data_IF_049220108201
#
_entry.id   IF_049220108201
#
_cell.length_a   1.000
_cell.length_b   1.000
_cell.length_c   1.000
_cell.angle_alpha   90.00
_cell.angle_beta   90.00
_cell.angle_gamma   90.00
#
_symmetry.space_group_name_H-M   'P 1'
#
loop_
_entity.id
_entity.type
_entity.pdbx_description
1 polymer ?
#
# COMPACT_ATOMS: atom_id res chain seq x y z
N UNK A 1 5.60 1.60 20.20
CA UNK A 1 6.76 2.40 20.15
C UNK A 1 7.78 2.01 18.85
N UNK A 2 8.04 2.62 18.15
CA UNK A 2 8.75 1.81 16.17
C UNK A 2 10.16 1.71 17.13
N UNK A 3 10.46 0.59 16.39
CA UNK A 3 11.87 0.03 16.83
C UNK A 3 12.75 1.11 16.17
N UNK A 4 12.50 1.76 14.79
CA UNK A 4 13.54 3.27 14.60
C UNK A 4 13.05 4.37 14.54
N UNK A 5 13.37 5.50 14.42
CA UNK A 5 13.34 6.37 15.14
C UNK A 5 12.98 7.34 13.68
N UNK A 6 12.10 7.98 13.86
CA UNK A 6 11.89 8.70 12.74
C UNK A 6 12.56 10.31 12.47
N UNK A 7 13.15 10.30 11.15
CA UNK A 7 14.03 11.40 11.38
C UNK A 7 13.60 12.78 11.83
N UNK A 8 14.60 13.47 12.50
CA UNK A 8 14.39 14.73 13.00
C UNK A 8 14.99 16.00 11.92
N UNK A 9 14.05 16.76 11.10
CA UNK A 9 14.29 17.85 10.14
C UNK A 9 15.09 18.50 10.77
N UNK A 10 14.97 19.02 11.89
CA UNK A 10 15.73 20.13 12.57
C UNK A 10 17.22 19.81 12.27
N UNK A 11 17.52 18.80 12.26
CA UNK A 11 19.05 18.14 12.44
C UNK A 11 19.51 17.45 11.56
N UNK A 12 18.31 16.80 10.49
CA UNK A 12 18.98 16.22 9.48
C UNK A 12 19.98 16.99 8.15
N UNK A 13 20.03 16.05 7.75
CA UNK A 13 21.14 16.51 6.57
C UNK A 13 20.32 16.99 5.16
N UNK A 14 21.47 17.43 4.44
CA UNK A 14 20.85 18.13 2.99
C UNK A 14 20.09 17.64 2.07
N UNK A 15 20.00 16.45 2.05
CA UNK A 15 19.38 14.54 1.14
C UNK A 15 18.82 14.53 2.11
N UNK A 16 18.40 14.43 2.65
CA UNK A 16 17.48 13.56 3.52
C UNK A 16 15.88 14.99 3.73
N UNK A 17 16.50 16.59 3.87
CA UNK A 17 15.59 17.43 4.02
C UNK A 17 15.12 17.57 2.35
N UNK A 18 15.96 17.87 1.29
CA UNK A 18 15.40 17.45 0.10
C UNK A 18 14.40 16.60 -0.47
N UNK A 19 14.79 15.40 -0.09
CA UNK A 19 13.96 14.36 -0.23
C UNK A 19 12.50 14.75 0.22
N UNK A 20 12.27 15.37 1.93
CA UNK A 20 11.28 15.50 2.51
C UNK A 20 10.50 16.14 1.78
N UNK A 21 11.11 17.37 1.27
CA UNK A 21 10.51 18.91 0.68
C UNK A 21 10.02 18.34 -0.81
N UNK A 22 10.59 17.54 -1.28
CA UNK A 22 10.23 16.80 -2.40
C UNK A 22 8.93 15.84 -2.40
N UNK A 23 9.05 15.37 -1.35
CA UNK A 23 7.79 14.41 -0.90
C UNK A 23 6.75 15.29 -0.41
N UNK A 24 7.05 16.03 0.29
CA UNK A 24 5.59 17.00 0.64
C UNK A 24 4.94 17.92 -0.60
N UNK A 25 6.16 18.51 -1.23
CA UNK A 25 5.75 19.02 -2.71
C UNK A 25 4.72 18.24 -3.69
N UNK A 26 4.99 16.49 -3.83
CA UNK A 26 4.51 15.96 -4.58
C UNK A 26 3.28 15.29 -3.87
N UNK A 27 3.11 15.08 -2.48
CA UNK A 27 1.78 14.35 -2.11
C UNK A 27 1.60 14.77 -0.64
N UNK A 28 1.59 16.39 -0.25
CA UNK A 28 1.26 16.90 0.52
C UNK A 28 1.56 17.14 2.24
N UNK A 29 2.01 15.51 2.14
CA UNK A 29 2.08 14.97 3.92
C UNK A 29 2.94 13.88 3.71
N UNK A 30 3.81 14.13 5.51
CA UNK A 30 4.28 13.35 6.13
C UNK A 30 3.80 12.12 6.98
N UNK A 31 4.11 10.65 5.81
CA UNK A 31 3.45 9.61 7.03
C UNK A 31 4.66 9.36 8.45
N UNK A 32 4.01 8.81 9.27
CA UNK A 32 5.01 7.97 10.34
C UNK A 32 6.28 6.88 10.02
N UNK A 33 5.66 6.39 8.28
CA UNK A 33 6.35 5.13 7.62
C UNK A 33 7.61 6.01 7.02
N UNK A 34 7.21 6.88 6.49
CA UNK A 34 7.87 7.87 5.06
C UNK A 34 9.01 8.60 6.10
N UNK A 35 8.60 9.50 7.68
CA UNK A 35 9.87 9.92 8.34
C UNK A 35 10.85 9.09 9.05
N UNK A 36 10.28 7.73 9.12
CA UNK A 36 11.34 6.12 9.14
C UNK A 36 12.08 6.20 8.10
N UNK A 37 11.46 5.58 6.56
CA UNK A 37 12.08 5.40 5.54
C UNK A 37 13.16 6.36 5.35
N UNK A 38 13.07 8.05 5.55
CA UNK A 38 13.88 9.17 5.60
C UNK A 38 14.97 9.17 6.12
N UNK A 39 15.38 8.21 6.74
CA UNK A 39 16.55 7.84 7.48
C UNK A 39 18.05 7.20 6.18
N UNK A 40 17.09 7.12 5.00
CA UNK A 40 17.84 6.24 3.90
C UNK A 40 16.78 6.99 2.46
N UNK A 41 17.04 8.37 2.03
CA UNK A 41 16.45 8.59 1.02
C UNK A 41 16.59 7.77 -0.36
N UNK A 42 17.81 6.89 -0.25
CA UNK A 42 17.16 5.48 -1.19
C UNK A 42 16.23 4.84 -1.12
N UNK A 43 16.08 4.58 -0.04
CA UNK A 43 14.85 3.44 0.73
C UNK A 43 13.72 4.05 0.24
N UNK A 44 13.50 5.34 0.65
CA UNK A 44 12.01 6.37 0.32
C UNK A 44 11.55 6.15 -0.59
N UNK A 45 12.70 6.94 -1.78
CA UNK A 45 12.28 6.67 -2.87
C UNK A 45 11.69 5.57 -3.75
N UNK A 46 12.33 4.05 -3.09
CA UNK A 46 11.47 2.87 -3.59
C UNK A 46 10.83 2.67 -3.48
N UNK A 47 10.25 3.05 -2.20
CA UNK A 47 8.75 2.47 -1.52
C UNK A 47 7.82 4.19 -2.18
N UNK A 48 8.50 4.79 -2.82
CA UNK A 48 7.14 5.78 -3.12
C UNK A 48 7.05 5.44 -4.63
N UNK A 49 7.76 4.43 -5.64
CA UNK A 49 7.56 3.89 -6.73
C UNK A 49 5.93 3.54 -7.02
N UNK A 50 5.62 3.13 -5.17
CA UNK A 50 4.00 2.58 -5.02
C UNK A 50 3.19 3.51 -6.33
N UNK A 51 3.02 4.84 -5.92
CA UNK A 51 2.45 5.82 -6.34
C UNK A 51 2.71 5.89 -8.03
N UNK A 52 3.91 5.44 -8.86
CA UNK A 52 3.77 5.08 -10.04
C UNK A 52 3.23 3.90 -10.61
N UNK A 53 3.63 3.36 -9.73
CA UNK A 53 2.61 1.38 -10.44
C UNK A 53 1.36 2.08 -10.27
N UNK A 54 0.70 2.79 -8.83
CA UNK A 54 -0.59 2.76 -8.66
C UNK A 54 -1.37 3.89 -9.88
N UNK A 55 -0.44 4.47 -10.04
CA UNK A 55 -1.28 5.32 -11.17
C UNK A 55 -0.87 4.77 -12.75
N UNK A 56 -0.17 3.60 -12.79
CA UNK A 56 -0.59 2.93 -14.33
C UNK A 56 -1.74 2.00 -14.21
N UNK A 57 -1.72 1.84 -13.24
CA UNK A 57 -2.91 1.13 -12.93
C UNK A 57 -4.29 1.23 -13.13
N UNK A 58 -4.26 2.21 -12.16
CA UNK A 58 -5.78 3.53 -12.09
C UNK A 58 -6.42 3.73 -13.44
N UNK A 59 -6.16 3.67 -14.65
CA UNK A 59 -6.69 3.86 -15.66
C UNK A 59 -7.55 2.59 -16.39
N UNK A 60 -6.74 1.52 -15.72
CA UNK A 60 -7.82 0.21 -15.76
C UNK A 60 -8.84 -0.29 -14.90
N UNK A 61 -8.17 0.24 -13.60
CA UNK A 61 -8.57 -0.51 -12.41
C UNK A 61 -9.18 0.44 -11.80
N UNK A 62 -9.60 1.26 -11.47
CA UNK A 62 -9.91 2.09 -10.56
C UNK A 62 -9.15 2.41 -9.26
N UNK A 63 -9.53 3.66 -9.05
CA UNK A 63 -9.55 3.53 -7.27
C UNK A 63 -9.71 2.80 -6.13
N UNK A 64 -11.11 2.66 -6.62
CA UNK A 64 -12.15 1.03 -5.62
C UNK A 64 -10.97 0.02 -5.50
N UNK A 65 -10.74 -0.39 -6.77
CA UNK A 65 -10.32 -1.92 -7.26
C UNK A 65 -8.94 -2.05 -6.18
N UNK A 66 -7.70 -0.77 -6.48
CA UNK A 66 -6.76 -0.98 -6.32
C UNK A 66 -6.64 -0.83 -4.46
N UNK A 67 -7.80 -0.23 -4.10
CA UNK A 67 -7.95 0.35 -2.66
C UNK A 67 -8.40 -0.87 -1.57
N UNK A 68 -9.14 -2.05 -2.31
CA UNK A 68 -9.69 -3.04 -1.53
C UNK A 68 -8.26 -4.33 -2.11
N UNK A 69 -7.92 -4.25 -3.53
CA UNK A 69 -6.76 -4.86 -3.61
C UNK A 69 -5.42 -4.97 -2.64
N UNK A 70 -5.00 -3.80 -2.43
CA UNK A 70 -4.31 -3.29 -1.28
C UNK A 70 -4.11 -3.22 -0.14
N UNK A 71 -5.64 -3.13 0.21
CA UNK A 71 -6.27 -3.44 1.67
C UNK A 71 -6.16 -5.21 1.78
N UNK A 72 -6.65 -5.76 1.13
CA UNK A 72 -6.71 -7.32 0.97
C UNK A 72 -5.36 -7.86 1.50
N UNK A 73 -4.03 -7.29 0.56
CA UNK A 73 -2.95 -7.89 0.75
C UNK A 73 -2.36 -7.45 2.42
N UNK A 74 -2.78 -6.20 2.68
CA UNK A 74 -2.21 -5.55 4.37
C UNK A 74 -3.01 -7.12 5.17
N UNK A 75 -4.08 -6.96 5.06
CA UNK A 75 -5.29 -7.83 6.23
C UNK A 75 -4.67 -9.13 6.54
N UNK A 76 -4.11 -9.41 5.19
CA UNK A 76 -3.56 -11.04 4.92
C UNK A 76 -1.81 -11.12 5.66
N UNK A 77 -1.59 -9.95 5.90
CA UNK A 77 0.03 -9.66 6.29
C UNK A 77 -0.30 -9.17 7.62
N UNK A 78 -1.32 -8.85 8.17
CA UNK A 78 -1.76 -8.25 9.53
C UNK A 78 -1.12 -6.92 10.11
N UNK A 79 -1.30 -5.63 8.73
CA UNK A 79 -0.50 -4.76 9.15
C UNK A 79 -1.15 -3.79 9.08
N UNK A 80 -1.14 -3.44 10.52
CA UNK A 80 -2.14 -2.33 10.95
C UNK A 80 -2.38 -0.87 9.88
N UNK A 81 -1.06 -0.26 9.85
CA UNK A 81 -1.29 0.98 9.51
C UNK A 81 -1.09 0.60 7.87
N UNK A 82 -0.73 0.35 7.02
CA UNK A 82 -1.55 0.00 5.97
C UNK A 82 -3.17 -0.32 5.87
N UNK A 83 -3.60 -1.02 6.15
CA UNK A 83 -4.92 -1.57 6.71
C UNK A 83 -5.80 -0.55 7.03
N UNK A 84 -5.41 0.11 7.70
CA UNK A 84 -6.24 1.82 8.26
C UNK A 84 -6.00 2.63 7.38
N UNK A 85 -5.10 2.79 6.63
CA UNK A 85 -5.06 3.63 5.78
C UNK A 85 -6.13 3.41 4.45
N UNK A 86 -5.95 2.44 4.01
CA UNK A 86 -7.08 1.74 3.08
C UNK A 86 -8.84 1.73 3.20
N UNK A 87 -8.63 1.58 4.59
CA UNK A 87 -10.28 1.76 5.34
C UNK A 87 -10.48 3.29 5.17
N UNK A 88 -9.37 4.28 5.40
CA UNK A 88 -9.63 5.32 5.42
C UNK A 88 -9.95 5.90 4.16
N UNK A 89 -9.27 5.47 2.79
CA UNK A 89 -9.29 6.00 1.47
C UNK A 89 -10.71 5.16 0.65
N UNK A 90 -11.19 4.51 1.53
CA UNK A 90 -12.85 3.71 1.30
C UNK A 90 -13.87 4.81 1.87
N UNK A 91 -13.96 4.91 3.13
CA UNK A 91 -14.47 5.66 4.17
C UNK A 91 -15.03 7.33 3.48
N UNK A 92 -13.51 7.59 2.97
CA UNK A 92 -13.59 8.70 2.49
C UNK A 92 -14.18 9.13 1.48
N UNK A 93 -14.12 7.94 0.11
CA UNK A 93 -14.94 8.09 -1.00
C UNK A 93 -16.50 7.29 -0.43
N UNK A 94 -16.86 7.49 0.37
CA UNK A 94 -18.33 7.02 0.93
C UNK A 94 -18.65 5.71 0.70
N UNK A 95 -17.78 4.78 0.83
CA UNK A 95 -17.42 3.22 1.10
C UNK A 95 -17.75 2.70 2.45
N UNK A 96 -18.50 1.90 2.96
CA UNK A 96 -18.60 1.59 4.21
C UNK A 96 -17.20 -0.21 3.99
N UNK A 97 -16.31 0.29 4.54
CA UNK A 97 -15.35 -1.30 4.36
C UNK A 97 -15.84 -2.09 4.60
N UNK A 98 -16.73 -2.50 5.61
CA UNK A 98 -17.54 -4.23 5.85
C UNK A 98 -18.62 -4.56 5.18
N UNK A 99 -18.80 -4.06 4.66
CA UNK A 99 -20.19 -3.47 3.65
C UNK A 99 -20.27 -3.85 2.82
N UNK A 100 -18.72 -3.59 1.89
CA UNK A 100 -18.58 -3.76 0.30
C UNK A 100 -18.90 -4.66 -0.27
N UNK A 101 -19.83 -4.73 -1.29
CA UNK A 101 -19.70 -6.32 -1.77
C UNK A 101 -19.23 -6.46 -3.22
N UNK A 102 -17.72 -6.54 -3.65
CA UNK A 102 -17.16 -6.57 -4.90
C UNK A 102 -17.88 -6.92 -6.04
N UNK A 103 -17.21 -6.07 -6.67
CA UNK A 103 -17.87 -6.44 -8.26
C UNK A 103 -16.63 -7.83 -8.85
N UNK A 104 -17.22 -8.54 -9.94
CA UNK A 104 -16.39 -10.34 -10.53
C UNK A 104 -14.74 -9.52 -10.74
N UNK A 105 -13.97 -8.34 -11.04
CA UNK A 105 -12.85 -7.91 -11.24
C UNK A 105 -12.49 -7.38 -9.87
N UNK A 106 -13.29 -7.27 -8.88
CA UNK A 106 -12.32 -6.88 -8.01
C UNK A 106 -12.26 -8.00 -7.17
N UNK A 107 -13.05 -8.88 -6.89
CA UNK A 107 -13.07 -10.20 -6.49
C UNK A 107 -12.13 -11.22 -7.22
N UNK A 108 -11.76 -10.56 -8.51
CA UNK A 108 -10.38 -11.98 -8.77
C UNK A 108 -9.04 -11.22 -8.11
N UNK A 109 -9.45 -9.79 -8.76
CA UNK A 109 -7.82 -8.82 -7.63
C UNK A 109 -7.53 -9.53 -6.35
N UNK A 110 -8.89 -9.29 -5.51
CA UNK A 110 -8.91 -9.42 -4.20
C UNK A 110 -8.20 -11.08 -3.87
N UNK A 111 -8.58 -12.26 -4.71
CA UNK A 111 -8.39 -13.18 -4.70
C UNK A 111 -6.44 -13.04 -4.99
N UNK A 112 -6.06 -12.79 -5.88
CA UNK A 112 -4.86 -12.61 -6.11
C UNK A 112 -3.89 -11.94 -5.26
N UNK A 113 -4.47 -10.54 -4.69
CA UNK A 113 -3.93 -9.71 -3.64
C UNK A 113 -3.43 -10.53 -2.39
N UNK A 114 -4.55 -12.06 -1.90
CA UNK A 114 -4.66 -12.39 -1.16
C UNK A 114 -3.72 -13.77 -1.04
N UNK A 115 -3.88 -14.38 -1.94
CA UNK A 115 -2.73 -15.46 -2.82
C UNK A 115 -1.39 -15.01 -2.48
N UNK A 116 -0.68 -13.84 -3.12
CA UNK A 116 0.43 -13.18 -3.05
C UNK A 116 0.77 -12.97 -1.74
N UNK A 117 -0.02 -12.63 -0.81
CA UNK A 117 0.41 -12.30 0.63
C UNK A 117 0.63 -13.32 1.51
N UNK A 118 -0.63 -14.23 0.96
CA UNK A 118 0.00 -15.93 2.09
C UNK A 118 0.87 -16.32 1.48
N UNK A 119 1.28 -17.03 -0.12
CA UNK A 119 2.35 -17.51 -0.01
C UNK A 119 2.24 -17.40 -1.96
N UNK A 120 3.13 -16.32 -2.65
CA UNK A 120 3.44 -15.84 -3.93
C UNK A 120 3.95 -17.32 -4.38
N UNK A 121 4.37 -18.59 -3.78
CA UNK A 121 4.70 -19.38 -4.88
C UNK A 121 3.21 -20.24 -4.68
N UNK A 122 2.29 -20.19 -4.47
CA UNK A 122 1.09 -21.26 -4.38
C UNK A 122 -0.60 -20.28 -4.82
N UNK A 123 -0.07 -19.19 -5.79
CA UNK A 123 -1.19 -18.72 -6.46
C UNK A 123 -1.71 -20.09 -7.36
N UNK A 124 -3.14 -20.01 -7.10
CA UNK A 124 -3.89 -21.26 -7.61
C UNK A 124 -3.96 -20.55 -9.27
N UNK A 125 -3.58 -21.94 -10.31
CA UNK A 125 -3.78 -21.28 -12.13
C UNK A 125 -4.77 -20.97 -12.38
N UNK A 126 -6.01 -21.31 -11.51
CA UNK A 126 -7.44 -20.29 -12.04
C UNK A 126 -7.70 -18.91 -12.11
N UNK A 127 -6.57 -18.93 -10.88
CA UNK A 127 -6.55 -17.15 -10.72
C UNK A 127 -5.71 -16.53 -12.08
N UNK A 128 -4.68 -16.98 -12.05
CA UNK A 128 -3.64 -16.85 -13.28
C UNK A 128 -3.95 -16.81 -14.75
N UNK A 129 -5.61 -18.17 -14.80
CA UNK A 129 -6.12 -17.78 -16.04
C UNK A 129 -7.12 -17.32 -15.93
N UNK A 130 -7.83 -16.78 -15.04
CA UNK A 130 -8.45 -15.37 -15.00
C UNK A 130 -7.99 -13.89 -14.95
N UNK A 131 -6.99 -14.05 -14.45
CA UNK A 131 -6.31 -12.51 -14.93
C UNK A 131 -6.17 -12.48 -16.25
N UNK A 132 -5.51 -13.57 -16.50
CA UNK A 132 -4.80 -13.60 -18.35
C UNK A 132 -6.12 -13.38 -19.10
N UNK A 133 -7.39 -13.73 -18.93
CA UNK A 133 -8.44 -13.42 -20.04
C UNK A 133 -8.50 -12.26 -19.69
N UNK A 134 -8.28 -11.30 -18.62
CA UNK A 134 -8.98 -10.21 -18.64
C UNK A 134 -7.83 -8.99 -19.02
N UNK A 135 -6.70 -9.08 -18.67
CA UNK A 135 -5.80 -8.13 -18.71
C UNK A 135 -4.40 -8.31 -19.33
N UNK A 136 -3.77 -7.30 -20.35
CA UNK A 136 -2.58 -7.63 -21.01
C UNK A 136 -1.57 -7.95 -20.52
N UNK A 137 0.01 -8.40 -20.58
CA UNK A 137 0.97 -8.80 -19.86
C UNK A 137 1.65 -7.82 -18.97
N UNK A 138 1.50 -6.10 -19.68
CA UNK A 138 1.76 -5.06 -18.90
C UNK A 138 1.13 -4.56 -17.89
N UNK A 139 -0.34 -4.78 -17.66
CA UNK A 139 -0.79 -4.98 -16.70
C UNK A 139 -0.66 -5.26 -15.90
N UNK A 140 -0.63 -6.98 -16.12
CA UNK A 140 0.23 -8.36 -15.00
C UNK A 140 1.08 -7.51 -14.31
N UNK A 141 2.30 -7.58 -15.13
CA UNK A 141 3.70 -7.39 -14.62
C UNK A 141 3.48 -5.79 -13.63
N UNK A 142 2.61 -4.58 -13.75
CA UNK A 142 2.48 -3.99 -12.94
C UNK A 142 1.95 -3.90 -11.91
N UNK A 143 0.88 -5.01 -11.91
CA UNK A 143 -0.01 -5.39 -10.86
C UNK A 143 0.82 -6.26 -10.17
N UNK A 144 1.85 -7.40 -10.52
CA UNK A 144 2.52 -8.48 -9.66
C UNK A 144 3.74 -7.20 -9.12
N UNK A 145 4.02 -6.17 -9.86
CA UNK A 145 5.07 -5.08 -8.87
C UNK A 145 4.81 -4.85 -7.91
N UNK A 146 3.01 -4.08 -8.40
CA UNK A 146 2.50 -3.18 -7.09
C UNK A 146 2.03 -4.20 -5.58
N UNK A 147 1.43 -5.29 -6.44
CA UNK A 147 1.31 -6.53 -4.69
C UNK A 147 3.03 -6.58 -4.15
N UNK A 148 4.23 -6.39 -4.76
CA UNK A 148 5.55 -6.61 -4.37
C UNK A 148 5.67 -5.62 -3.79
N UNK A 149 5.68 -4.36 -3.63
CA UNK A 149 5.85 -3.56 -3.24
C UNK A 149 5.17 -3.10 -2.12
N UNK A 150 3.35 -3.28 -1.96
CA UNK A 150 2.49 -3.90 -0.91
C UNK A 150 2.82 -4.55 0.01
N UNK A 151 3.30 -5.73 -0.27
CA UNK A 151 4.27 -6.63 0.67
C UNK A 151 5.11 -6.60 1.56
N UNK A 152 6.43 -5.72 0.44
CA UNK A 152 7.30 -4.76 0.91
C UNK A 152 6.60 -3.91 2.50
N UNK A 153 5.58 -2.92 1.94
CA UNK A 153 5.18 -2.03 2.73
C UNK A 153 4.83 -2.38 3.57
N UNK A 154 4.17 -3.67 3.98
CA UNK A 154 3.36 -4.55 4.67
C UNK A 154 4.69 -4.98 5.75
N UNK A 155 5.91 -5.68 5.35
CA UNK A 155 7.05 -6.03 5.89
C UNK A 155 7.35 -4.77 6.93
N UNK A 156 7.80 -3.55 6.17
CA UNK A 156 8.25 -2.72 6.72
C UNK A 156 7.77 -2.33 7.93
N UNK A 157 6.48 -2.10 7.61
CA UNK A 157 5.34 -1.31 8.94
C UNK A 157 5.18 -2.20 9.88
N UNK A 158 5.33 -3.40 9.24
CA UNK A 158 5.33 -4.71 10.62
C UNK A 158 6.79 -4.61 11.62
N UNK A 159 7.38 -4.66 10.86
CA UNK A 159 9.17 -5.23 11.43
C UNK A 159 9.29 -4.06 12.06
N UNK A 160 9.40 -2.65 11.81
CA UNK A 160 9.81 -1.45 12.41
C UNK A 160 8.75 -1.07 13.85
N UNK A 161 7.34 -1.58 13.51
CA UNK A 161 6.38 -1.43 14.59
C UNK A 161 6.23 0.36 14.33
N UNK A 162 5.82 0.44 12.88
CA UNK A 162 6.03 1.64 12.64
C UNK A 162 4.47 2.13 13.23
N UNK A 163 4.37 2.96 14.51
CA UNK A 163 3.29 4.22 15.24
C UNK A 163 2.37 4.64 13.71
N UNK A 164 0.70 4.21 14.35
CA UNK A 164 -0.21 4.97 13.48
C UNK A 164 0.07 6.38 13.45
N UNK A 165 -0.55 6.74 12.53
CA UNK A 165 -0.74 8.49 11.99
C UNK A 165 -1.75 8.56 12.97
N UNK A 166 -1.71 10.20 13.81
CA UNK A 166 -2.73 10.48 14.20
C UNK A 166 -4.41 10.84 13.44
N UNK A 167 -4.24 11.32 12.39
CA UNK A 167 -4.56 10.92 11.55
C UNK A 167 -6.06 9.77 10.96
N UNK A 168 -5.15 8.76 11.36
CA UNK A 168 -6.24 7.45 10.73
C UNK A 168 -6.07 6.55 12.22
N UNK A 169 -5.91 7.38 13.47
CA UNK A 169 -6.56 6.69 14.28
C UNK A 169 -8.53 6.21 14.44
N UNK A 170 -9.36 7.10 13.82
CA UNK A 170 -10.73 7.83 13.81
C UNK A 170 -10.93 6.26 12.84
N UNK A 171 -9.97 5.77 11.83
CA UNK A 171 -10.63 4.77 10.57
C UNK A 171 -9.82 2.91 11.19
N UNK A 172 -9.42 3.02 12.57
CA UNK A 172 -8.90 1.75 13.22
C UNK A 172 -10.34 0.67 12.95
N UNK A 173 -9.90 -0.44 12.92
CA UNK A 173 -10.87 -1.57 12.44
C UNK A 173 -11.70 -1.19 13.98
N UNK A 174 -12.28 -1.55 14.41
CA UNK A 174 -13.49 -1.82 15.72
C UNK A 174 -13.44 -3.44 15.87
N UNK A 175 -12.64 -3.84 17.12
CA UNK A 175 -12.29 -5.39 17.62
C UNK A 175 -13.74 -5.64 17.78
#
# INVERSE_FOLDING_TARGET
MAELSPIDYATASDDIRAEHERELALRGRMTNMKRILLNSPAAHRIYAEWFTLRDLLKPTLGDRAIWLFSKVIAETMRAEVPVTFFRRALIDSGLDPEAIAPTADEALLTRFGKAVAADANAIPDEVWSALKARYDETLLVNLVAFAGIMVATCVFTNAVRVDLDPELEAYRQKA
#
